data_IF_661561882851
#
_entry.id   IF_661561882851
#
_cell.length_a   1.000
_cell.length_b   1.000
_cell.length_c   1.000
_cell.angle_alpha   90.00
_cell.angle_beta   90.00
_cell.angle_gamma   90.00
#
_symmetry.space_group_name_H-M   'P 1'
#
loop_
_entity.id
_entity.type
_entity.pdbx_description
1 polymer ?
#
# COMPACT_ATOMS: atom_id res chain seq x y z
N UNK A 1 6.00 -23.75 31.64
CA UNK A 1 6.67 -22.19 30.94
C UNK A 1 7.38 -22.38 29.73
N UNK A 2 7.02 -22.52 28.66
CA UNK A 2 7.63 -23.55 27.81
C UNK A 2 7.83 -22.66 26.26
N UNK A 3 9.14 -22.39 26.41
CA UNK A 3 10.07 -21.40 24.85
C UNK A 3 9.12 -21.97 23.52
N UNK A 4 7.89 -23.13 23.17
CA UNK A 4 7.13 -23.38 22.38
C UNK A 4 5.75 -22.32 22.39
N UNK A 5 5.63 -21.37 23.13
CA UNK A 5 4.39 -21.06 23.67
C UNK A 5 5.07 -19.75 22.88
N UNK A 6 5.60 -18.94 22.68
CA UNK A 6 6.18 -17.40 22.36
C UNK A 6 6.47 -17.96 20.95
N UNK A 7 7.16 -18.96 20.90
CA UNK A 7 7.25 -18.99 18.85
C UNK A 7 5.71 -19.02 18.55
N UNK A 8 5.04 -20.00 18.87
CA UNK A 8 3.30 -20.57 18.30
C UNK A 8 2.77 -18.81 17.78
N UNK A 9 3.11 -18.11 19.24
CA UNK A 9 2.23 -17.21 19.17
C UNK A 9 2.86 -16.20 18.43
N UNK A 10 3.84 -15.98 17.79
CA UNK A 10 4.80 -15.67 16.78
C UNK A 10 4.54 -15.50 15.28
N UNK A 11 4.28 -17.03 15.16
CA UNK A 11 4.07 -17.48 14.18
C UNK A 11 2.73 -17.12 13.49
N UNK A 12 1.29 -17.18 14.60
CA UNK A 12 0.14 -16.98 14.54
C UNK A 12 0.00 -15.54 14.13
N UNK A 13 0.69 -14.78 14.64
CA UNK A 13 1.15 -13.62 14.43
C UNK A 13 1.16 -12.71 13.04
N UNK A 14 2.50 -13.77 12.77
CA UNK A 14 2.91 -13.72 11.58
C UNK A 14 1.89 -13.84 10.07
N UNK A 15 1.12 -14.93 10.72
CA UNK A 15 0.41 -15.59 9.40
C UNK A 15 -1.28 -14.26 9.29
N UNK A 16 -1.22 -13.86 10.77
CA UNK A 16 -2.97 -13.12 10.54
C UNK A 16 -2.13 -11.57 9.75
N UNK A 17 -1.47 -11.11 10.69
CA UNK A 17 -0.63 -10.17 9.45
C UNK A 17 -0.43 -9.93 8.18
N UNK A 18 0.00 -11.10 7.47
CA UNK A 18 -0.08 -11.46 6.27
C UNK A 18 -1.63 -11.82 5.85
N UNK A 19 -2.33 -12.68 6.28
CA UNK A 19 -3.81 -12.77 5.48
C UNK A 19 -4.54 -11.15 6.02
N UNK A 20 -4.56 -10.49 6.48
CA UNK A 20 -4.89 -9.19 6.56
C UNK A 20 -4.33 -8.12 5.60
N UNK A 21 -3.01 -7.94 5.14
CA UNK A 21 -2.63 -7.48 4.38
C UNK A 21 -3.05 -8.36 2.79
N UNK A 22 -3.39 -9.34 2.71
CA UNK A 22 -3.72 -9.67 1.14
C UNK A 22 -5.31 -9.92 0.99
N UNK A 23 -5.86 -9.44 2.13
CA UNK A 23 -7.45 -9.13 1.92
C UNK A 23 -7.58 -7.66 1.75
N UNK A 24 -6.68 -6.62 1.75
CA UNK A 24 -6.80 -5.60 1.76
C UNK A 24 -6.32 -4.67 0.25
N UNK A 25 -5.99 -6.02 -0.32
CA UNK A 25 -5.64 -5.95 -1.85
C UNK A 25 -6.43 -6.42 -2.93
N UNK A 26 -7.53 -7.32 -2.54
CA UNK A 26 -8.30 -8.03 -3.26
C UNK A 26 -8.98 -6.72 -4.14
N UNK A 27 -9.51 -7.24 -5.17
CA UNK A 27 -9.70 -6.59 -6.07
C UNK A 27 -9.18 -5.50 -6.80
N UNK A 28 -7.83 -5.15 -6.10
CA UNK A 28 -6.82 -3.88 -6.60
C UNK A 28 -5.89 -4.75 -7.10
N UNK A 29 -5.69 -3.97 -9.11
CA UNK A 29 -5.03 -4.54 -9.88
C UNK A 29 -3.98 -3.68 -9.65
N UNK A 30 -2.48 -4.08 -9.86
CA UNK A 30 -0.91 -2.73 -9.28
C UNK A 30 -0.97 -2.95 -11.05
N UNK A 31 -0.78 -1.34 -11.17
CA UNK A 31 -0.30 -0.81 -12.48
C UNK A 31 1.33 -0.28 -12.29
N UNK A 32 1.76 -0.83 -13.51
CA UNK A 32 3.01 0.08 -14.34
C UNK A 32 2.49 1.67 -13.98
N UNK A 33 3.80 2.17 -13.90
CA UNK A 33 4.26 4.14 -13.93
C UNK A 33 3.17 4.42 -15.51
N UNK A 34 3.52 3.66 -16.38
CA UNK A 34 2.64 3.94 -17.96
C UNK A 34 1.62 3.93 -18.35
N UNK A 35 0.95 3.13 -16.84
CA UNK A 35 -1.40 3.24 -16.90
C UNK A 35 -1.60 3.89 -15.74
N UNK A 36 -1.08 4.99 -15.22
CA UNK A 36 -1.38 5.28 -14.09
C UNK A 36 -1.73 7.33 -14.96
N UNK A 37 -2.56 7.34 -14.65
CA UNK A 37 -3.44 8.63 -14.87
C UNK A 37 -2.59 9.79 -14.54
N UNK A 38 -2.16 10.55 -15.20
CA UNK A 38 -1.30 11.85 -14.81
C UNK A 38 -1.55 12.69 -13.92
N UNK A 39 -2.83 12.82 -14.00
CA UNK A 39 -3.66 13.72 -12.81
C UNK A 39 -3.41 12.75 -11.14
N UNK A 40 -3.15 11.59 -11.21
CA UNK A 40 -2.78 11.02 -9.91
C UNK A 40 -1.84 10.83 -9.99
N UNK A 41 -0.95 11.02 -10.94
CA UNK A 41 0.58 11.13 -10.73
C UNK A 41 1.05 12.40 -9.57
N UNK A 42 0.38 13.41 -10.38
CA UNK A 42 0.69 14.79 -9.95
C UNK A 42 0.09 15.02 -8.68
N UNK A 43 -1.09 14.32 -7.90
CA UNK A 43 -2.34 14.36 -6.71
C UNK A 43 -1.04 13.58 -5.73
N UNK A 44 -0.74 12.52 -6.56
CA UNK A 44 0.47 11.49 -5.55
C UNK A 44 1.86 11.95 -5.38
N UNK A 45 2.44 13.16 -6.05
CA UNK A 45 3.36 13.66 -5.69
C UNK A 45 3.38 14.84 -4.57
N UNK A 46 2.51 15.47 -4.88
CA UNK A 46 1.76 16.85 -4.30
C UNK A 46 1.77 16.14 -2.59
N UNK A 47 0.62 15.08 -2.61
CA UNK A 47 0.61 14.22 -1.02
C UNK A 47 1.91 14.09 -0.58
N UNK A 48 2.51 13.55 -1.39
CA UNK A 48 4.01 12.83 -0.94
C UNK A 48 5.06 14.41 -0.49
N UNK A 49 4.92 15.50 -1.20
CA UNK A 49 5.75 16.47 -0.74
C UNK A 49 5.61 16.99 0.58
N UNK A 50 3.77 17.08 0.81
CA UNK A 50 3.29 17.45 1.76
C UNK A 50 3.51 16.55 3.14
N UNK A 51 3.89 15.14 2.83
CA UNK A 51 3.32 14.58 3.83
C UNK A 51 4.61 13.24 4.42
N UNK A 52 5.54 13.86 4.47
CA UNK A 52 6.87 12.91 3.89
C UNK A 52 6.66 11.40 5.29
N UNK A 53 7.43 10.60 4.20
CA UNK A 53 7.16 9.01 5.10
C UNK A 53 8.13 9.02 5.72
N UNK A 54 8.22 9.01 6.90
CA UNK A 54 9.23 8.99 8.11
C UNK A 54 9.27 7.55 8.72
N UNK A 55 8.39 6.87 9.02
CA UNK A 55 8.42 5.57 10.08
C UNK A 55 7.55 4.31 9.77
N UNK A 56 6.48 4.46 9.01
CA UNK A 56 5.45 3.93 8.10
C UNK A 56 4.99 3.73 6.68
N UNK A 57 4.63 2.71 6.31
CA UNK A 57 4.24 3.12 4.47
C UNK A 57 3.12 4.09 4.86
N UNK A 58 2.58 4.56 3.65
CA UNK A 58 1.78 6.02 3.52
C UNK A 58 0.64 4.98 3.15
N UNK A 59 -0.44 5.17 2.97
CA UNK A 59 -1.70 5.07 1.53
C UNK A 59 -2.63 6.21 1.88
N UNK A 60 -2.67 6.46 0.10
CA UNK A 60 -3.47 7.46 -0.50
C UNK A 60 -4.56 6.91 -1.25
N UNK A 61 -5.68 6.86 -1.55
CA UNK A 61 -6.61 6.75 -2.17
C UNK A 61 -7.39 8.05 -2.80
N UNK A 62 -7.08 7.76 -4.73
CA UNK A 62 -7.43 8.81 -5.32
C UNK A 62 -8.69 8.52 -6.09
N UNK A 63 -9.68 8.95 -6.13
CA UNK A 63 -11.34 9.03 -6.24
C UNK A 63 -11.01 9.39 -8.10
N UNK A 64 -11.02 8.62 -8.91
CA UNK A 64 -10.88 8.89 -10.45
C UNK A 64 -13.03 8.68 -10.88
N UNK A 65 -13.31 8.83 -11.99
CA UNK A 65 -14.19 8.92 -12.26
C UNK A 65 -15.28 7.01 -12.56
N UNK A 66 -14.33 6.39 -13.21
CA UNK A 66 -14.79 4.79 -13.20
C UNK A 66 -13.99 3.90 -12.35
N UNK A 67 -12.67 4.72 -12.03
CA UNK A 67 -11.54 4.15 -10.84
C UNK A 67 -11.35 4.49 -9.92
N UNK A 68 -10.81 3.85 -8.86
CA UNK A 68 -10.28 4.30 -7.33
C UNK A 68 -9.10 4.01 -7.84
N UNK A 69 -7.87 4.86 -7.62
CA UNK A 69 -6.50 4.74 -7.22
C UNK A 69 -5.89 4.38 -5.83
N UNK A 70 -5.09 3.76 -5.62
CA UNK A 70 -4.41 3.55 -4.32
C UNK A 70 -2.77 3.78 -4.92
N UNK A 71 -2.45 4.67 -4.36
CA UNK A 71 -0.49 4.79 -4.04
C UNK A 71 -0.06 4.35 -2.52
N UNK A 72 0.79 3.24 -2.47
CA UNK A 72 1.71 2.89 -1.27
C UNK A 72 2.70 3.67 -1.60
N UNK A 73 2.94 4.32 -0.61
CA UNK A 73 4.26 5.16 -0.18
C UNK A 73 5.19 4.17 0.75
N UNK A 74 6.09 3.80 0.20
CA UNK A 74 7.08 3.16 0.73
C UNK A 74 8.37 3.59 1.07
N UNK A 75 8.64 3.46 2.32
CA UNK A 75 10.57 3.78 2.48
C UNK A 75 11.16 2.46 2.13
N UNK A 76 12.16 2.52 1.15
CA UNK A 76 12.49 1.75 0.67
C UNK A 76 14.33 1.79 1.55
N UNK A 77 15.25 0.78 1.71
CA UNK A 77 16.31 0.75 2.42
C UNK A 77 17.18 2.12 1.90
N UNK A 78 17.36 2.41 1.16
CA UNK A 78 18.04 3.37 0.10
C UNK A 78 17.41 4.91 0.91
N UNK A 79 16.67 4.54 1.86
CA UNK A 79 15.96 6.44 2.10
C UNK A 79 15.12 7.10 1.21
N UNK A 80 14.84 6.08 -0.07
CA UNK A 80 13.99 6.65 -0.98
C UNK A 80 12.63 6.40 -0.65
N UNK A 81 11.52 7.33 -1.21
CA UNK A 81 10.11 6.60 -1.26
C UNK A 81 9.91 5.77 -2.68
N UNK A 82 9.44 4.65 -2.59
CA UNK A 82 9.15 4.53 -3.95
C UNK A 82 7.23 4.07 -3.55
N UNK A 83 6.87 4.59 -4.71
CA UNK A 83 5.23 4.77 -5.00
C UNK A 83 4.82 3.63 -5.67
N UNK A 84 3.98 2.72 -4.95
CA UNK A 84 3.52 1.58 -5.63
C UNK A 84 1.83 2.04 -6.04
N UNK A 85 1.50 2.04 -6.99
CA UNK A 85 -0.29 2.50 -7.51
C UNK A 85 -0.52 0.90 -8.27
N UNK A 86 -2.04 1.21 -7.44
CA UNK A 86 -3.02 -0.12 -7.86
C UNK A 86 -4.32 0.98 -8.07
N UNK A 87 -5.28 0.14 -9.17
CA UNK A 87 -6.18 0.36 -9.17
C UNK A 87 -7.32 -0.65 -9.24
N UNK A 88 -8.39 -0.22 -8.86
CA UNK A 88 -10.06 -0.89 -8.63
C UNK A 88 -11.24 -0.30 -9.49
N UNK A 89 -12.09 -1.18 -10.27
CA UNK A 89 -13.64 -0.36 -10.55
C UNK A 89 -14.00 0.25 -9.54
N UNK A 90 -14.67 1.12 -9.81
CA UNK A 90 -15.27 1.90 -8.23
C UNK A 90 -16.90 1.07 -8.10
N UNK A 91 -17.14 -0.20 -9.23
CA UNK A 91 -18.34 -0.71 -8.70
C UNK A 91 -17.97 -1.87 -8.06
N UNK A 92 -16.43 -2.40 -8.13
CA UNK A 92 -16.76 -3.86 -8.04
C UNK A 92 -16.89 -3.91 -5.97
#
# INVERSE_FOLDING_TARGET
MGILSEIVEGIINGIYKNRKKKKDLFGWEELTQLNVPSWVERASHKFHNRHPVKNHDKRKDFIGKHYVYRVIYRKVANGRVEEIFFRKPKNS
#
